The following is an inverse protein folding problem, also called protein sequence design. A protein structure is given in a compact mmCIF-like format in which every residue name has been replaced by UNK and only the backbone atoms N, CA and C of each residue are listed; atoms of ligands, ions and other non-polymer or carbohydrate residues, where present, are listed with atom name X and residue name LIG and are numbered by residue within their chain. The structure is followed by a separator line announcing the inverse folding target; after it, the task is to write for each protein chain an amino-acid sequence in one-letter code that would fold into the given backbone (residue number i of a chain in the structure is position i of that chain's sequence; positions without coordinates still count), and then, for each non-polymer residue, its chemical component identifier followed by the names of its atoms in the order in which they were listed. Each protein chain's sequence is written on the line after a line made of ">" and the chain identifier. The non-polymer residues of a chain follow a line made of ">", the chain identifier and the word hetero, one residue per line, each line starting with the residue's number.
data_IF_671964218140
#
_entry.id   IF_671964218140
#
_cell.length_a   1.000
_cell.length_b   1.000
_cell.length_c   1.000
_cell.angle_alpha   90.00
_cell.angle_beta   90.00
_cell.angle_gamma   90.00
#
_symmetry.space_group_name_H-M   'P 1'
#
loop_
_entity.id
_entity.type
_entity.pdbx_description
1 polymer ?
#
# COMPACT_ATOMS: atom_id res chain seq x y z
N UNK A 1 21.97 1.80 -4.03
CA UNK A 1 20.30 1.51 -5.14
C UNK A 1 19.45 2.34 -5.43
N UNK A 2 19.00 2.92 -6.29
CA UNK A 2 17.41 3.96 -6.28
C UNK A 2 16.51 2.79 -6.41
N UNK A 3 15.94 3.26 -5.01
CA UNK A 3 14.29 2.91 -5.03
C UNK A 3 13.17 3.93 -5.62
N UNK A 4 13.43 4.54 -6.06
CA UNK A 4 12.54 5.58 -6.60
C UNK A 4 11.39 5.17 -8.07
N UNK A 5 10.36 5.32 -7.66
CA UNK A 5 9.25 5.21 -8.49
C UNK A 5 8.87 3.26 -8.32
N UNK A 6 9.30 2.85 -7.02
CA UNK A 6 9.24 1.57 -6.96
C UNK A 6 8.38 1.25 -5.90
N UNK A 7 7.18 -0.02 -5.99
CA UNK A 7 6.48 -0.47 -4.96
C UNK A 7 7.02 -1.64 -4.10
N UNK A 8 6.57 -1.64 -2.93
CA UNK A 8 7.11 -2.53 -2.04
C UNK A 8 6.10 -2.75 -0.84
N UNK A 9 6.83 -3.82 0.15
CA UNK A 9 6.73 -3.67 1.36
C UNK A 9 7.19 -3.07 2.37
N UNK A 10 6.62 -2.88 3.32
CA UNK A 10 7.86 -2.49 4.67
C UNK A 10 7.25 -3.06 5.67
N UNK A 11 7.74 -4.00 6.23
CA UNK A 11 7.66 -5.20 7.27
C UNK A 11 8.46 -4.28 8.75
N UNK A 12 7.56 -3.92 9.79
CA UNK A 12 8.19 -2.94 10.52
C UNK A 12 7.30 -3.50 11.90
N UNK A 13 7.60 -3.49 12.95
CA UNK A 13 7.27 -3.92 14.27
C UNK A 13 7.34 -3.13 15.47
N UNK A 14 6.40 -2.44 16.07
CA UNK A 14 6.30 -1.35 16.86
C UNK A 14 7.20 -1.43 17.74
N UNK A 15 7.97 -1.12 18.76
CA UNK A 15 9.00 -1.42 19.63
C UNK A 15 10.33 -1.67 19.38
N UNK A 16 10.43 -2.83 18.11
CA UNK A 16 11.74 -3.45 17.35
C UNK A 16 12.10 -2.82 16.83
N UNK A 17 11.31 -2.21 15.53
CA UNK A 17 11.68 -1.56 14.84
C UNK A 17 11.68 -0.12 14.29
N UNK A 18 11.38 0.88 15.78
CA UNK A 18 10.80 2.14 15.69
C UNK A 18 11.93 2.92 15.35
N UNK A 19 13.43 2.74 15.67
CA UNK A 19 14.34 3.67 15.04
C UNK A 19 14.39 3.39 13.10
N UNK A 20 13.73 2.86 12.66
CA UNK A 20 13.77 2.86 10.80
C UNK A 20 12.46 3.41 10.48
N UNK A 21 11.89 4.17 11.46
CA UNK A 21 11.24 5.35 11.39
C UNK A 21 11.12 6.62 11.63
N UNK A 22 11.23 7.37 10.91
CA UNK A 22 11.25 8.64 11.19
C UNK A 22 10.31 9.53 12.21
N UNK A 23 11.15 9.78 13.38
CA UNK A 23 9.96 10.19 14.75
C UNK A 23 9.15 11.03 14.83
N UNK A 24 8.81 11.77 13.55
CA UNK A 24 7.78 12.98 13.34
C UNK A 24 6.72 11.93 12.60
N UNK A 25 6.92 10.59 11.97
CA UNK A 25 6.01 10.79 11.07
C UNK A 25 5.97 8.70 11.63
N UNK A 26 6.38 8.87 12.93
CA UNK A 26 6.07 7.34 13.39
C UNK A 26 4.85 6.71 14.09
N UNK A 27 4.10 7.71 14.92
CA UNK A 27 2.97 7.18 15.11
C UNK A 27 1.74 7.20 13.90
N UNK A 28 1.93 7.79 13.12
CA UNK A 28 0.66 7.77 11.95
C UNK A 28 1.10 6.56 11.32
N UNK A 29 2.48 5.82 11.06
CA UNK A 29 2.43 4.66 10.15
C UNK A 29 2.68 3.68 10.79
N UNK A 30 2.39 3.45 12.17
CA UNK A 30 1.67 2.41 12.68
C UNK A 30 0.67 2.46 12.81
N UNK A 31 -0.04 3.58 13.15
CA UNK A 31 -1.84 3.77 12.88
C UNK A 31 -2.83 3.02 11.55
N UNK A 32 -1.55 3.18 10.75
CA UNK A 32 -1.90 2.58 9.06
C UNK A 32 -1.59 1.62 9.39
N UNK A 33 -1.00 0.82 10.00
CA UNK A 33 -0.82 -0.48 10.03
C UNK A 33 0.05 -1.75 8.86
N UNK A 34 1.12 -1.04 8.92
CA UNK A 34 1.81 -0.93 7.55
C UNK A 34 2.16 -2.37 7.07
N UNK A 35 2.12 -3.39 8.35
CA UNK A 35 2.51 -4.45 7.63
C UNK A 35 1.48 -5.39 7.01
N UNK A 36 1.86 -5.50 5.52
CA UNK A 36 1.01 -6.09 4.65
C UNK A 36 0.76 -5.38 3.59
N UNK A 37 0.83 -4.05 3.56
CA UNK A 37 0.62 -2.56 2.56
C UNK A 37 1.38 -2.60 1.32
N UNK A 38 1.22 -2.40 0.68
CA UNK A 38 1.88 -2.00 -0.31
C UNK A 38 1.86 -0.47 -0.69
N UNK A 39 3.46 -0.39 -0.89
CA UNK A 39 3.75 1.62 -0.73
C UNK A 39 4.35 1.73 -2.00
N UNK A 40 3.98 2.94 -2.34
CA UNK A 40 5.25 3.68 -3.16
C UNK A 40 6.31 4.32 -2.80
N UNK A 41 7.41 4.06 -3.27
CA UNK A 41 8.68 4.79 -2.88
C UNK A 41 8.60 6.13 -3.95
N UNK A 42 8.61 7.12 -3.50
CA UNK A 42 8.86 8.62 -4.23
C UNK A 42 9.78 9.21 -4.27
N UNK A 43 10.46 8.66 -3.21
CA UNK A 43 11.99 9.84 -2.97
C UNK A 43 13.33 8.77 -2.16
N UNK A 44 14.67 9.26 -2.51
CA UNK A 44 15.63 8.49 -1.58
C UNK A 44 16.75 9.38 -1.38
N UNK A 45 17.26 9.42 -0.13
CA UNK A 45 18.40 10.42 0.37
C UNK A 45 18.74 9.92 1.41
N UNK A 46 20.20 9.45 1.06
CA UNK A 46 21.27 8.84 2.74
C UNK A 46 20.22 7.80 3.25
N UNK A 47 20.20 7.16 2.64
CA UNK A 47 19.37 5.59 3.23
C UNK A 47 18.29 5.74 3.73
N UNK A 48 17.68 6.87 3.53
CA UNK A 48 16.05 7.02 4.03
C UNK A 48 15.62 7.32 2.85
N UNK A 49 14.25 6.48 2.65
CA UNK A 49 12.96 6.78 1.50
C UNK A 49 11.73 7.24 1.96
N UNK A 50 11.03 7.83 1.25
CA UNK A 50 9.57 8.21 1.54
C UNK A 50 8.78 7.40 0.48
N UNK A 51 7.69 6.85 1.66
CA UNK A 51 7.01 5.88 1.31
C UNK A 51 5.50 6.61 0.96
N UNK A 52 4.95 6.60 0.31
CA UNK A 52 3.11 7.02 -0.11
C UNK A 52 2.54 5.72 -0.15
N UNK A 53 1.50 5.96 0.65
CA UNK A 53 0.03 5.31 0.22
C UNK A 53 -1.08 6.42 0.30
N UNK A 54 -2.00 6.11 -0.54
CA UNK A 54 -3.05 7.44 -0.63
C UNK A 54 -2.25 8.40 -0.91
N UNK A 55 -2.83 9.32 -0.01
CA UNK A 55 -2.46 10.37 0.36
C UNK A 55 -1.19 10.77 1.09
N UNK A 56 -0.68 9.63 2.10
CA UNK A 56 -0.31 9.81 2.72
C UNK A 56 0.95 9.51 2.63
N UNK A 57 2.41 10.12 3.38
CA UNK A 57 4.02 9.83 3.38
C UNK A 57 4.61 9.49 4.88
N UNK A 58 5.31 8.73 4.37
CA UNK A 58 6.26 8.29 5.53
C UNK A 58 7.72 8.02 5.39
N UNK A 59 8.86 8.80 5.96
CA UNK A 59 10.18 8.61 5.63
C UNK A 59 10.60 7.26 6.50
N UNK A 60 11.24 6.24 5.87
CA UNK A 60 11.62 5.46 6.61
C UNK A 60 12.92 4.81 6.04
N UNK A 61 13.71 4.27 6.74
CA UNK A 61 14.87 3.59 6.54
C UNK A 61 14.61 2.54 5.85
N UNK A 62 15.43 2.86 4.43
CA UNK A 62 15.41 1.89 3.12
C UNK A 62 15.59 0.10 3.59
N UNK A 63 16.71 -0.08 4.79
CA UNK A 63 16.70 -1.31 5.14
C UNK A 63 15.73 -2.36 5.10
N UNK A 64 14.18 -2.12 5.62
CA UNK A 64 13.78 -2.47 5.70
C UNK A 64 12.87 -3.06 4.38
N UNK A 65 12.76 -1.89 2.80
CA UNK A 65 11.95 -1.77 1.84
C UNK A 65 12.36 -3.30 1.62
N UNK A 66 11.14 -3.68 0.99
CA UNK A 66 11.43 -4.99 0.30
C UNK A 66 10.42 -4.82 -1.54
N UNK A 67 11.23 -4.84 -2.71
CA UNK A 67 10.22 -4.51 -3.69
C UNK A 67 9.60 -5.91 -4.23
N UNK A 68 8.10 -5.60 -4.66
CA UNK A 68 7.27 -6.27 -5.27
C UNK A 68 7.24 -5.80 -6.63
N UNK A 69 6.22 -6.68 -7.50
CA UNK A 69 5.62 -6.42 -8.79
C UNK A 69 4.37 -5.12 -8.48
N UNK A 70 4.50 -3.56 -9.52
CA UNK A 70 3.71 -3.08 -9.31
C UNK A 70 2.53 -3.52 -9.14
N UNK A 71 1.54 -2.97 -8.01
CA UNK A 71 0.34 -3.28 -8.05
C UNK A 71 -0.66 -2.92 -9.86
N UNK A 72 -1.72 -3.66 -10.00
CA UNK A 72 -2.65 -2.97 -11.21
C UNK A 72 -2.99 -1.65 -10.95
N UNK A 73 -4.05 -1.51 -9.45
CA UNK A 73 -4.68 -0.98 -8.71
C UNK A 73 -3.84 0.01 -7.52
N UNK A 74 -4.26 1.17 -7.67
CA UNK A 74 -3.73 1.78 -6.10
C UNK A 74 -4.71 2.67 -5.59
N UNK A 75 -4.84 3.22 -4.68
CA UNK A 75 -5.54 3.81 -3.33
C UNK A 75 -5.97 4.78 -4.01
N UNK A 76 -6.91 5.00 -4.32
CA UNK A 76 -8.00 6.11 -5.14
C UNK A 76 -8.75 5.48 -6.48
N UNK A 77 -7.64 4.88 -7.07
CA UNK A 77 -8.49 3.90 -8.17
C UNK A 77 -9.73 3.88 -8.13
N UNK A 78 -10.49 4.15 -9.00
CA UNK A 78 -12.05 3.99 -9.64
C UNK A 78 -12.29 2.75 -10.33
N UNK A 79 -12.92 1.64 -9.64
CA UNK A 79 -12.95 0.35 -10.40
C UNK A 79 -14.09 -0.04 -10.58
N UNK A 80 -14.77 -1.06 -11.09
CA UNK A 80 -15.80 -2.08 -10.88
C UNK A 80 -15.65 -3.31 -10.50
N UNK A 81 -16.69 -3.60 -9.54
CA UNK A 81 -16.73 -4.96 -8.81
C UNK A 81 -17.49 -5.79 -9.78
N UNK A 82 -16.71 -6.65 -10.64
CA UNK A 82 -17.12 -7.22 -12.01
C UNK A 82 -18.84 -7.82 -11.41
N UNK A 83 -18.61 -8.96 -10.05
CA UNK A 83 -19.61 -9.84 -9.99
C UNK A 83 -20.97 -8.94 -8.92
N UNK A 84 -20.72 -7.85 -9.12
CA UNK A 84 -21.81 -7.47 -8.35
C UNK A 84 -22.07 -5.81 -9.46
N UNK A 85 -21.35 -5.55 -10.06
CA UNK A 85 -21.29 -4.70 -11.41
C UNK A 85 -21.47 -2.96 -10.46
N UNK A 86 -21.08 -2.92 -9.36
CA UNK A 86 -21.04 -1.87 -8.34
C UNK A 86 -19.66 -0.86 -9.03
N UNK A 87 -19.39 0.07 -8.67
CA UNK A 87 -18.65 1.11 -9.00
C UNK A 87 -18.13 1.11 -7.33
N UNK A 88 -17.16 1.54 -7.07
CA UNK A 88 -16.34 2.35 -5.86
C UNK A 88 -15.12 2.19 -6.25
N UNK A 89 -14.05 2.58 -5.28
CA UNK A 89 -12.63 2.81 -4.99
C UNK A 89 -12.34 2.55 -4.35
N UNK A 90 -10.71 2.27 -4.72
CA UNK A 90 -9.60 1.27 -3.80
C UNK A 90 -9.28 2.41 -2.63
N UNK A 91 -9.57 1.51 -1.45
CA UNK A 91 -9.00 2.00 0.18
C UNK A 91 -7.80 1.32 0.42
N UNK A 92 -7.52 0.39 0.01
CA UNK A 92 -6.28 -0.56 0.96
C UNK A 92 -6.23 -1.62 -0.40
N UNK A 93 -4.67 -1.54 -1.05
CA UNK A 93 -3.31 -2.14 -1.48
C UNK A 93 -2.88 -2.82 -0.58
N UNK A 94 -2.87 -4.22 -0.40
CA UNK A 94 -1.93 -5.11 0.32
C UNK A 94 -1.29 -6.22 -0.82
N UNK A 95 -0.78 -7.14 -0.06
CA UNK A 95 0.42 -8.31 -0.68
C UNK A 95 0.04 -9.30 0.17
N UNK A 96 -0.30 -10.80 -0.99
CA UNK A 96 -0.52 -12.07 -0.41
C UNK A 96 0.85 -12.50 -0.81
N UNK A 97 1.37 -12.58 0.89
CA UNK A 97 2.20 -12.97 0.34
C UNK A 97 2.78 -14.73 -0.41
N UNK A 98 2.01 -15.63 -0.09
CA UNK A 98 1.95 -17.06 -0.73
C UNK A 98 1.27 -16.93 -1.86
N UNK A 99 0.62 -16.07 -2.11
CA UNK A 99 0.42 -16.04 -3.96
C UNK A 99 1.14 -14.82 -4.67
N UNK A 100 1.94 -14.10 -3.79
CA UNK A 100 2.88 -13.23 -4.91
C UNK A 100 2.15 -12.37 -5.34
N UNK A 101 0.73 -11.71 -4.63
CA UNK A 101 0.52 -10.80 -5.62
C UNK A 101 -0.99 -10.33 -4.76
N UNK A 102 -1.33 -9.31 -5.33
CA UNK A 102 -1.87 -8.19 -4.74
C UNK A 102 -3.11 -8.43 -4.28
N UNK A 103 -3.98 -7.43 -3.40
CA UNK A 103 -5.73 -7.71 -3.25
C UNK A 103 -5.50 -6.65 -2.87
N UNK A 104 -7.11 -5.85 -2.95
CA UNK A 104 -7.51 -4.83 -2.55
C UNK A 104 -8.62 -4.89 -1.82
N UNK A 105 -9.25 -3.68 -1.12
CA UNK A 105 -10.58 -3.56 -0.33
C UNK A 105 -11.31 -2.52 -1.10
N UNK A 106 -11.93 -2.26 -1.56
CA UNK A 106 -12.58 -1.49 -2.17
C UNK A 106 -14.08 -0.77 -1.35
N UNK A 107 -14.04 0.46 -1.27
CA UNK A 107 -15.68 1.26 -0.72
C UNK A 107 -16.54 1.53 -1.62
N UNK A 108 -17.89 1.34 -1.70
CA UNK A 108 -18.71 1.60 -2.12
C UNK A 108 -20.00 2.23 -1.54
N UNK A 109 -20.09 3.77 -1.92
CA UNK A 109 -21.02 4.26 -1.38
C UNK A 109 -20.75 4.86 0.74
N UNK A 110 -19.46 5.01 0.48
CA UNK A 110 -18.07 5.52 1.64
C UNK A 110 -18.44 3.92 2.65
N UNK A 111 -18.85 3.32 2.37
CA UNK A 111 -18.91 1.83 3.27
C UNK A 111 -17.83 0.82 2.82
N UNK A 112 -16.19 0.74 3.27
CA UNK A 112 -15.67 -0.35 2.77
C UNK A 112 -16.08 -2.07 3.05
N UNK A 113 -16.14 -2.53 1.63
CA UNK A 113 -16.65 -3.76 1.51
C UNK A 113 -15.58 -4.77 2.19
N UNK A 114 -15.97 -5.58 3.05
CA UNK A 114 -14.83 -6.64 3.83
C UNK A 114 -14.62 -7.69 3.02
N UNK A 115 -15.00 -8.16 1.81
CA UNK A 115 -14.11 -8.86 0.76
C UNK A 115 -13.05 -8.47 0.38
N UNK A 116 -11.85 -9.05 -0.30
CA UNK A 116 -10.71 -9.14 -0.71
C UNK A 116 -11.05 -9.58 -1.69
N UNK A 117 -10.30 -8.07 -2.65
CA UNK A 117 -10.44 -8.44 -4.25
C UNK A 117 -8.99 -8.50 -4.81
N UNK A 118 -9.11 -9.87 -6.06
CA UNK A 118 -8.07 -9.66 -6.90
C UNK A 118 -8.03 -8.76 -8.51
N UNK A 119 -6.74 -8.19 -8.84
CA UNK A 119 -7.42 -8.04 -10.15
C UNK A 119 -8.13 -8.64 -10.86
N UNK A 120 -8.37 -9.90 -11.32
CA UNK A 120 -9.37 -10.43 -11.68
C UNK A 120 -10.67 -10.28 -11.49
N UNK A 121 -10.90 -9.97 -10.47
CA UNK A 121 -12.85 -9.30 -9.76
C UNK A 121 -13.28 -8.22 -10.22
N UNK A 122 -11.97 -7.06 -10.46
CA UNK A 122 -11.79 -5.84 -10.83
C UNK A 122 -11.53 -5.12 -12.48
N UNK A 123 -12.29 -4.34 -12.73
CA UNK A 123 -11.89 -4.01 -13.82
C UNK A 123 -11.85 -2.40 -13.97
N UNK A 124 -11.54 -1.37 -14.84
CA UNK A 124 -11.00 -0.22 -14.93
C UNK A 124 -12.44 0.67 -15.38
N UNK A 125 -12.70 1.24 -14.60
CA UNK A 125 -13.41 2.76 -14.84
C UNK A 125 -13.42 3.93 -15.83
N UNK A 126 -13.93 4.03 -17.10
CA UNK A 126 -13.55 5.20 -17.68
C UNK A 126 -14.24 6.70 -17.24
#
# INVERSE_FOLDING_TARGET
>A
MDYIDTWGLYQCFQGTDDEMVASDCREDFYALQPNGKVFQCISSHGGMITLKYGEKKFQVNAKLYKRVKEPHYKVGDKVEIIEKSLIGQIVDVNWHLRDNAPFYFVEVDRKKIGKRYRDCDLKEVD
#
